data_IF_781476973198
#
_entry.id   IF_781476973198
#
_cell.length_a   1.000
_cell.length_b   1.000
_cell.length_c   1.000
_cell.angle_alpha   90.00
_cell.angle_beta   90.00
_cell.angle_gamma   90.00
#
_symmetry.space_group_name_H-M   'P 1'
#
loop_
_entity.id
_entity.type
_entity.pdbx_description
1 polymer ?
#
# COMPACT_ATOMS: atom_id res chain seq x y z
N UNK A 1 -16.01 -64.09 -1.29
CA UNK A 1 -16.03 -63.32 -2.47
C UNK A 1 -16.02 -61.26 -2.28
N UNK A 2 -14.96 -60.63 -2.41
CA UNK A 2 -14.58 -59.65 -1.90
C UNK A 2 -15.10 -58.43 -3.05
N UNK A 3 -16.19 -57.30 -2.58
CA UNK A 3 -16.26 -56.61 -3.80
C UNK A 3 -14.87 -55.50 -3.70
N UNK A 4 -14.46 -55.14 -4.86
CA UNK A 4 -13.25 -54.57 -5.25
C UNK A 4 -13.16 -53.13 -4.58
N UNK A 5 -12.54 -52.62 -4.22
CA UNK A 5 -11.99 -51.04 -4.07
C UNK A 5 -11.86 -50.16 -4.97
N UNK A 6 -12.42 -49.65 -6.04
CA UNK A 6 -12.24 -48.77 -7.14
C UNK A 6 -11.87 -47.29 -6.20
N UNK A 7 -10.90 -46.69 -6.08
CA UNK A 7 -9.89 -46.06 -5.71
C UNK A 7 -10.25 -45.17 -6.80
N UNK A 8 -10.71 -43.53 -7.17
CA UNK A 8 -11.19 -42.65 -7.76
C UNK A 8 -9.86 -41.80 -6.91
N UNK A 9 -8.53 -41.79 -8.23
CA UNK A 9 -7.86 -40.32 -7.59
C UNK A 9 -8.57 -39.34 -7.99
N UNK A 10 -8.74 -38.13 -7.37
CA UNK A 10 -9.10 -37.40 -8.05
C UNK A 10 -7.89 -35.83 -7.87
N UNK A 11 -7.27 -35.90 -8.70
CA UNK A 11 -5.57 -34.92 -8.80
C UNK A 11 -6.28 -33.46 -8.06
N UNK A 12 -6.30 -33.07 -7.05
CA UNK A 12 -6.69 -31.66 -6.61
C UNK A 12 -5.82 -30.57 -6.71
N UNK A 13 -6.32 -30.19 -8.69
CA UNK A 13 -5.56 -28.74 -8.76
C UNK A 13 -5.76 -27.86 -7.84
N UNK A 14 -4.71 -27.48 -7.12
CA UNK A 14 -4.57 -26.04 -6.45
C UNK A 14 -3.52 -25.08 -7.38
N UNK A 15 -4.64 -24.15 -7.97
CA UNK A 15 -4.35 -22.91 -8.75
C UNK A 15 -4.28 -22.05 -7.72
N UNK A 16 -3.15 -21.58 -6.88
CA UNK A 16 -3.26 -20.46 -6.39
C UNK A 16 -2.77 -19.13 -6.98
N UNK A 17 -3.40 -18.90 -7.72
CA UNK A 17 -3.28 -17.67 -8.58
C UNK A 17 -3.87 -16.67 -7.49
N UNK A 18 -2.83 -15.78 -6.75
CA UNK A 18 -2.63 -14.64 -6.16
C UNK A 18 -1.47 -13.35 -5.67
N UNK A 19 -2.08 -12.71 -7.39
CA UNK A 19 -0.61 -11.72 -7.52
C UNK A 19 -1.14 -10.09 -8.09
N UNK A 20 -2.61 -10.17 -7.59
CA UNK A 20 -3.35 -8.80 -7.45
C UNK A 20 -3.11 -7.79 -6.33
N UNK A 21 -2.76 -7.45 -4.88
CA UNK A 21 -2.89 -6.95 -4.10
C UNK A 21 -2.03 -5.56 -4.26
N UNK A 22 -1.00 -5.70 -5.04
CA UNK A 22 -0.27 -4.36 -4.79
C UNK A 22 -0.46 -2.96 -5.04
N UNK A 23 -2.06 -3.08 -6.27
CA UNK A 23 -2.13 -1.62 -6.52
C UNK A 23 -3.07 -0.96 -5.38
N UNK A 24 -3.53 -1.62 -4.36
CA UNK A 24 -4.95 -1.66 -3.75
C UNK A 24 -4.41 -0.85 -2.78
N UNK A 25 -3.79 -1.16 -2.60
CA UNK A 25 -2.48 -0.73 -0.83
C UNK A 25 -1.94 0.22 -1.40
N UNK A 26 -1.44 1.09 -2.53
CA UNK A 26 -0.34 2.05 -3.06
C UNK A 26 -1.85 3.40 -3.30
N UNK A 27 -2.97 2.74 -3.43
CA UNK A 27 -4.06 3.92 -3.44
C UNK A 27 -4.48 4.14 -2.22
N UNK A 28 -4.70 3.52 -0.97
CA UNK A 28 -5.05 3.89 0.38
C UNK A 28 -3.83 4.54 0.53
N UNK A 29 -2.59 4.01 0.68
CA UNK A 29 -1.51 4.93 1.56
C UNK A 29 -1.54 6.33 0.56
N UNK A 30 -2.16 6.28 -0.62
CA UNK A 30 -1.99 7.66 -1.18
C UNK A 30 -2.71 8.57 -0.41
N UNK A 31 -3.86 8.35 -0.14
CA UNK A 31 -4.94 8.90 0.52
C UNK A 31 -5.16 9.10 2.30
N UNK A 32 -4.12 8.13 2.95
CA UNK A 32 -3.49 8.71 3.82
C UNK A 32 -2.48 9.19 4.48
N UNK A 33 -1.46 9.33 3.28
CA UNK A 33 -0.52 10.23 3.31
C UNK A 33 -1.23 11.88 3.20
N UNK A 34 -2.42 11.73 1.95
CA UNK A 34 -2.80 13.15 1.86
C UNK A 34 -3.55 13.79 2.77
N UNK A 35 -3.88 12.67 3.60
CA UNK A 35 -4.65 13.06 4.94
C UNK A 35 -3.82 13.69 5.88
N UNK A 36 -2.69 12.81 6.18
CA UNK A 36 -1.42 13.34 6.91
C UNK A 36 -1.06 15.18 6.43
N UNK A 37 -0.49 15.10 5.11
CA UNK A 37 0.07 16.55 4.62
C UNK A 37 -1.23 17.72 4.94
N UNK A 38 -2.32 16.82 4.78
CA UNK A 38 -3.66 18.26 4.95
C UNK A 38 -3.76 18.46 6.57
N UNK A 39 -3.66 17.56 7.40
CA UNK A 39 -3.53 17.63 8.79
C UNK A 39 -2.23 18.57 8.86
N UNK A 40 -1.62 18.79 8.55
CA UNK A 40 0.17 19.45 8.51
C UNK A 40 -0.44 21.06 8.45
N UNK A 41 -1.30 21.31 7.28
CA UNK A 41 -1.78 22.16 7.33
C UNK A 41 -1.38 22.90 5.27
N UNK A 42 -0.40 21.96 4.97
CA UNK A 42 -0.12 22.00 3.40
C UNK A 42 -1.24 21.61 2.52
N UNK A 43 -1.43 22.23 1.47
CA UNK A 43 -2.34 21.99 0.23
C UNK A 43 -1.58 20.25 -0.42
N UNK A 44 -2.27 19.66 -0.84
CA UNK A 44 -2.13 18.48 -1.50
C UNK A 44 -3.77 18.03 -2.06
N UNK A 45 -4.28 18.61 -3.37
CA UNK A 45 -5.19 18.23 -4.12
C UNK A 45 -5.70 16.81 -4.38
N UNK A 46 -4.70 16.12 -4.29
CA UNK A 46 -4.79 14.61 -4.53
C UNK A 46 -2.98 13.95 -4.66
N UNK A 47 -2.89 12.84 -3.89
CA UNK A 47 -1.36 12.13 -4.10
C UNK A 47 -1.30 11.26 -5.62
N UNK A 48 -0.70 11.41 -6.29
CA UNK A 48 -0.75 11.50 -7.74
C UNK A 48 0.32 10.24 -7.66
N UNK A 49 2.05 9.79 -6.79
CA UNK A 49 2.82 9.40 -6.65
C UNK A 49 3.26 9.19 -4.99
N UNK A 50 3.44 7.98 -4.87
CA UNK A 50 3.87 7.81 -3.31
C UNK A 50 5.22 6.65 -3.22
N UNK A 51 5.91 7.15 -2.46
CA UNK A 51 7.50 6.23 -2.87
C UNK A 51 7.62 5.96 -1.52
N UNK A 52 7.79 4.70 -0.73
CA UNK A 52 7.92 4.59 0.25
C UNK A 52 9.45 4.74 0.68
N UNK A 53 10.32 5.18 1.03
CA UNK A 53 11.87 5.78 1.45
C UNK A 53 12.48 4.51 2.55
N UNK A 54 11.45 4.22 3.38
CA UNK A 54 11.63 3.47 4.65
C UNK A 54 10.42 3.00 5.46
N UNK A 55 10.94 2.69 6.60
CA UNK A 55 9.60 2.18 7.83
C UNK A 55 9.11 3.71 8.20
N UNK A 56 7.87 4.15 8.09
CA UNK A 56 7.23 5.28 8.93
C UNK A 56 7.49 6.33 7.59
N UNK A 57 8.27 6.58 6.41
CA UNK A 57 9.45 7.64 5.83
C UNK A 57 8.34 7.05 4.31
N UNK A 58 8.08 8.07 3.87
CA UNK A 58 7.60 8.44 2.37
C UNK A 58 7.55 9.37 1.85
N UNK A 59 7.79 9.32 0.19
CA UNK A 59 8.15 11.14 -0.61
C UNK A 59 6.26 10.98 -1.18
N UNK A 60 5.56 11.82 -0.95
CA UNK A 60 4.34 12.03 -1.55
C UNK A 60 4.47 13.35 -3.08
N UNK A 61 4.06 12.71 -4.14
CA UNK A 61 4.14 13.78 -5.09
C UNK A 61 2.59 14.28 -4.98
N UNK A 62 1.61 15.59 -5.43
CA UNK A 62 0.37 15.74 -5.24
C UNK A 62 0.39 16.52 -6.68
N UNK A 63 -0.87 16.12 -7.28
CA UNK A 63 -1.15 16.77 -8.68
C UNK A 63 -1.15 18.04 -9.24
N UNK A 64 -1.08 18.83 -7.95
CA UNK A 64 -0.75 20.29 -7.82
C UNK A 64 1.26 20.13 -8.47
N UNK A 65 1.29 19.62 -8.37
CA UNK A 65 2.93 19.59 -8.55
C UNK A 65 4.11 19.73 -7.19
N UNK A 66 3.27 19.84 -6.37
CA UNK A 66 3.98 20.00 -4.88
C UNK A 66 4.14 18.77 -4.40
N UNK A 67 5.29 18.39 -4.08
CA UNK A 67 6.23 17.14 -3.44
C UNK A 67 6.55 16.97 -1.68
N UNK A 68 6.07 16.17 -0.99
CA UNK A 68 6.41 16.10 0.31
C UNK A 68 7.02 14.68 0.70
N UNK A 69 7.94 15.44 1.69
CA UNK A 69 8.71 14.15 2.79
C UNK A 69 7.87 13.82 3.89
N UNK A 70 7.32 13.11 4.06
CA UNK A 70 6.38 12.41 5.50
C UNK A 70 7.24 11.45 6.19
N UNK A 71 7.63 11.84 7.18
CA UNK A 71 8.22 10.71 8.37
C UNK A 71 8.06 10.98 9.20
N UNK A 72 8.56 9.60 10.44
CA UNK A 72 8.30 9.95 12.26
C UNK A 72 9.30 10.16 12.77
N UNK A 73 9.54 11.76 13.59
CA UNK A 73 9.91 11.70 14.10
C UNK A 73 10.92 10.94 15.06
N UNK A 74 11.99 10.78 16.33
CA UNK A 74 12.86 10.63 17.08
C UNK A 74 11.40 10.40 18.46
N UNK A 75 10.22 11.88 17.94
CA UNK A 75 9.45 12.07 19.45
C UNK A 75 7.72 11.30 18.88
N UNK A 76 8.33 10.28 17.99
CA UNK A 76 7.22 9.42 17.36
C UNK A 76 5.84 10.70 16.77
N UNK A 77 6.32 11.89 16.41
CA UNK A 77 5.47 12.61 15.82
C UNK A 77 5.32 12.63 14.33
N UNK A 78 4.43 12.27 13.37
CA UNK A 78 4.53 12.49 11.80
C UNK A 78 4.42 13.73 11.39
N UNK A 79 5.81 14.11 10.84
CA UNK A 79 6.39 15.62 10.50
C UNK A 79 6.52 15.52 8.87
N UNK A 80 5.57 17.00 8.44
CA UNK A 80 5.67 16.64 6.91
C UNK A 80 6.75 18.23 6.52
N UNK A 81 7.35 17.45 5.57
CA UNK A 81 8.37 18.63 4.93
C UNK A 81 8.04 18.89 3.23
N UNK A 82 7.94 20.05 2.61
CA UNK A 82 7.68 20.45 1.80
C UNK A 82 9.36 20.23 0.58
N UNK A 83 8.94 19.73 -0.30
CA UNK A 83 10.71 19.30 -1.43
C UNK A 83 10.61 19.97 -2.07
#
# INVERSE_FOLDING_TARGET
MGPRLTVLVFPLLTSLGSTGAIAADDQALGRDLRASIALQGFPCDQVVDSKRNGDSDYTASCKDGNRYHIFVDSAGRVVVKKL
#
